data_IF_316955491081
#
_entry.id   IF_316955491081
#
_cell.length_a   1.000
_cell.length_b   1.000
_cell.length_c   1.000
_cell.angle_alpha   90.00
_cell.angle_beta   90.00
_cell.angle_gamma   90.00
#
_symmetry.space_group_name_H-M   'P 1'
#
loop_
_entity.id
_entity.type
_entity.pdbx_description
1 polymer ?
#
# COMPACT_ATOMS: atom_id res chain seq x y z
N UNK A 1 -25.73 17.35 -5.43
CA UNK A 1 -24.60 17.13 -5.94
C UNK A 1 -24.90 15.11 -5.95
N UNK A 2 -24.45 14.35 -7.26
CA UNK A 2 -24.22 12.90 -6.47
C UNK A 2 -22.88 12.92 -5.85
N UNK A 3 -22.61 12.55 -4.68
CA UNK A 3 -21.39 11.72 -3.90
C UNK A 3 -20.42 11.50 -4.72
N UNK A 4 -19.14 11.62 -4.59
CA UNK A 4 -17.78 11.03 -5.25
C UNK A 4 -17.43 9.70 -4.79
N UNK A 5 -17.06 8.87 -5.87
CA UNK A 5 -16.94 6.99 -5.53
C UNK A 5 -15.47 6.91 -5.47
N UNK A 6 -15.17 6.28 -4.47
CA UNK A 6 -13.85 5.12 -4.25
C UNK A 6 -14.21 3.90 -3.83
N UNK A 7 -13.18 3.13 -4.96
CA UNK A 7 -12.39 1.58 -4.62
C UNK A 7 -11.52 2.09 -3.80
N UNK A 8 -11.20 1.43 -2.41
CA UNK A 8 -10.50 0.89 -1.67
C UNK A 8 -10.35 -0.59 -1.70
N UNK A 9 -8.75 -0.97 -2.22
CA UNK A 9 -8.75 -2.03 -1.62
C UNK A 9 -7.66 -2.62 -0.24
N UNK A 10 -8.17 -4.18 0.01
CA UNK A 10 -7.81 -4.63 1.47
C UNK A 10 -8.34 -3.83 2.88
N UNK A 11 -9.56 -3.74 2.55
CA UNK A 11 -9.93 -2.87 3.87
C UNK A 11 -10.39 -3.51 5.00
N UNK A 12 -9.55 -5.29 5.08
CA UNK A 12 -10.19 -5.94 6.18
C UNK A 12 -9.12 -5.65 7.93
N UNK A 13 -8.38 -4.40 7.75
CA UNK A 13 -7.73 -3.60 8.75
C UNK A 13 -6.87 -2.78 8.70
N UNK A 14 -6.01 -2.07 9.55
CA UNK A 14 -5.31 -1.31 9.49
C UNK A 14 -5.78 0.03 8.55
N UNK A 15 -4.54 0.19 7.62
CA UNK A 15 -4.91 1.65 6.44
C UNK A 15 -6.05 1.32 5.88
N UNK A 16 -6.24 0.62 4.89
CA UNK A 16 -7.41 0.21 4.27
C UNK A 16 -8.98 0.57 5.26
N UNK A 17 -9.04 -0.08 6.25
CA UNK A 17 -9.86 -0.37 7.07
C UNK A 17 -10.31 1.51 7.53
N UNK A 18 -9.22 2.22 7.90
CA UNK A 18 -9.16 3.21 8.47
C UNK A 18 -9.61 4.56 7.33
N UNK A 19 -8.82 4.37 6.39
CA UNK A 19 -9.29 4.90 4.90
C UNK A 19 -10.53 4.78 4.44
N UNK A 20 -11.03 3.83 4.56
CA UNK A 20 -12.61 3.30 4.10
C UNK A 20 -13.41 3.90 5.23
N UNK A 21 -13.26 4.51 6.60
CA UNK A 21 -13.86 5.22 7.29
C UNK A 21 -13.66 6.78 7.12
N UNK A 22 -12.72 6.90 6.96
CA UNK A 22 -12.20 8.42 6.56
C UNK A 22 -13.59 8.83 5.24
N UNK A 23 -13.15 8.30 4.33
CA UNK A 23 -14.29 8.61 3.05
C UNK A 23 -15.42 8.82 3.35
N UNK A 24 -16.07 7.49 4.18
CA UNK A 24 -17.32 7.24 4.77
C UNK A 24 -17.81 8.94 5.22
N UNK A 25 -16.73 9.35 6.44
CA UNK A 25 -17.16 10.59 7.19
C UNK A 25 -17.27 11.43 6.37
N UNK A 26 -16.54 11.65 4.98
CA UNK A 26 -16.81 12.61 4.36
C UNK A 26 -17.64 12.69 3.18
N UNK A 27 -18.27 11.75 3.22
CA UNK A 27 -19.91 11.69 2.51
C UNK A 27 -19.15 11.01 1.15
N UNK A 28 -18.13 10.75 0.87
CA UNK A 28 -18.06 9.72 -0.66
C UNK A 28 -19.12 8.27 -0.22
N UNK A 29 -19.21 7.63 -1.57
CA UNK A 29 -19.85 6.00 -2.03
C UNK A 29 -18.32 5.13 -2.14
N UNK A 30 -18.36 4.65 -0.72
CA UNK A 30 -17.20 3.55 -0.97
C UNK A 30 -17.53 2.61 -1.23
N UNK A 31 -16.37 1.66 -2.19
CA UNK A 31 -16.52 0.28 -2.27
C UNK A 31 -15.40 -0.11 -1.67
N UNK A 32 -15.37 -0.60 -0.30
CA UNK A 32 -14.79 -1.16 0.42
C UNK A 32 -14.44 -2.93 0.35
N UNK A 33 -13.16 -3.03 -0.42
CA UNK A 33 -12.87 -4.73 -0.58
C UNK A 33 -11.41 -5.23 0.48
N UNK A 34 -11.74 -6.76 0.52
CA UNK A 34 -11.32 -7.68 1.04
C UNK A 34 -11.15 -9.03 0.27
N UNK A 35 -10.35 -9.70 0.46
CA UNK A 35 -10.52 -11.02 0.45
C UNK A 35 -11.71 -11.97 0.60
N UNK A 36 -11.69 -11.83 1.93
CA UNK A 36 -13.05 -12.23 2.90
C UNK A 36 -13.81 -11.04 2.87
N UNK A 37 -15.23 -10.74 2.70
CA UNK A 37 -15.98 -9.83 3.30
C UNK A 37 -16.62 -9.95 4.27
N UNK A 38 -16.40 -10.73 5.10
CA UNK A 38 -16.58 -10.95 6.43
C UNK A 38 -15.84 -10.22 7.32
N UNK A 39 -14.83 -10.29 6.81
CA UNK A 39 -13.86 -9.02 7.48
C UNK A 39 -13.88 -7.82 7.81
N UNK A 40 -14.94 -7.16 6.80
CA UNK A 40 -15.46 -6.21 6.66
C UNK A 40 -16.85 -5.59 6.97
N UNK A 41 -17.67 -6.92 7.35
CA UNK A 41 -18.89 -6.85 7.50
C UNK A 41 -19.21 -5.60 8.34
N UNK A 42 -18.60 -4.81 9.40
CA UNK A 42 -19.25 -3.56 10.02
C UNK A 42 -18.39 -2.59 9.00
N UNK A 43 -18.02 -2.17 8.27
CA UNK A 43 -17.91 -1.32 7.09
C UNK A 43 -19.92 -1.25 6.42
N UNK A 44 -19.73 -2.47 6.08
CA UNK A 44 -21.41 -3.06 5.57
C UNK A 44 -22.68 -2.66 6.12
N UNK A 45 -22.52 -2.20 7.35
CA UNK A 45 -23.56 -1.16 8.05
C UNK A 45 -23.96 0.24 7.76
N UNK A 46 -22.48 0.96 6.93
CA UNK A 46 -23.25 2.19 6.91
C UNK A 46 -23.85 2.43 5.32
N UNK A 47 -24.74 2.79 5.27
CA UNK A 47 -25.54 3.57 4.00
C UNK A 47 -24.62 3.80 3.03
N UNK A 48 -23.74 4.47 3.13
CA UNK A 48 -23.08 4.52 1.66
C UNK A 48 -21.28 4.04 1.17
N UNK A 49 -21.36 2.90 2.00
CA UNK A 49 -20.35 1.73 1.86
C UNK A 49 -21.32 0.76 1.05
N UNK A 50 -20.19 -0.22 -0.26
CA UNK A 50 -20.33 -1.80 -0.56
C UNK A 50 -19.32 -2.14 -0.64
N UNK A 51 -19.54 -3.67 0.30
CA UNK A 51 -18.40 -4.41 0.76
C UNK A 51 -18.62 -5.74 -0.79
N UNK A 52 -17.28 -5.65 -1.43
CA UNK A 52 -17.24 -6.92 -2.00
C UNK A 52 -16.04 -7.50 -2.13
N UNK A 53 -15.83 -8.77 -2.35
CA UNK A 53 -15.01 -9.70 -2.30
C UNK A 53 -13.81 -9.40 -3.65
N UNK A 54 -12.78 -9.37 -3.69
CA UNK A 54 -11.42 -8.91 -4.67
C UNK A 54 -10.31 -8.98 -3.63
N UNK A 55 -9.87 -10.42 -4.28
CA UNK A 55 -8.51 -10.71 -4.60
C UNK A 55 -7.80 -9.86 -5.69
N UNK A 56 -6.65 -9.26 -5.27
CA UNK A 56 -5.64 -7.86 -6.28
C UNK A 56 -5.20 -9.03 -7.30
N UNK A 57 -5.03 -10.52 -7.23
CA UNK A 57 -4.18 -11.29 -7.77
C UNK A 57 -5.11 -11.84 -9.21
N UNK A 58 -6.78 -11.70 -8.89
CA UNK A 58 -7.60 -12.72 -9.60
C UNK A 58 -8.44 -11.62 -10.47
N UNK A 59 -8.02 -11.61 -11.81
CA UNK A 59 -8.64 -10.73 -12.86
C UNK A 59 -10.08 -10.26 -12.74
N UNK A 60 -10.65 -11.77 -12.34
CA UNK A 60 -11.68 -12.19 -12.78
C UNK A 60 -12.59 -11.04 -11.38
N UNK A 61 -12.12 -10.68 -10.32
CA UNK A 61 -12.81 -9.98 -8.81
C UNK A 61 -12.32 -8.61 -9.70
N UNK A 62 -11.49 -8.36 -10.26
CA UNK A 62 -11.35 -6.98 -10.71
C UNK A 62 -11.83 -6.31 -11.62
N UNK A 63 -12.56 -7.13 -13.05
CA UNK A 63 -13.73 -6.76 -13.44
C UNK A 63 -14.99 -6.90 -12.88
N UNK A 64 -15.39 -7.83 -12.02
CA UNK A 64 -16.80 -8.00 -11.36
C UNK A 64 -16.94 -6.62 -10.59
N UNK A 65 -16.05 -6.32 -9.69
CA UNK A 65 -16.11 -5.42 -9.18
C UNK A 65 -15.98 -3.72 -9.90
N UNK A 66 -14.97 -3.73 -10.66
CA UNK A 66 -15.03 -2.31 -11.31
C UNK A 66 -16.28 -2.13 -12.32
N UNK A 67 -16.76 -3.09 -12.87
CA UNK A 67 -17.93 -3.34 -13.85
C UNK A 67 -19.34 -3.29 -12.82
N UNK A 68 -19.44 -3.25 -12.13
CA UNK A 68 -20.66 -3.33 -10.35
C UNK A 68 -20.53 -1.65 -10.44
N UNK A 69 -19.49 -1.39 -9.81
CA UNK A 69 -19.41 0.42 -9.87
C UNK A 69 -19.38 1.22 -10.50
N UNK A 70 -18.87 1.08 -11.91
CA UNK A 70 -19.83 1.74 -13.24
C UNK A 70 -20.85 1.71 -13.33
N UNK A 71 -21.70 0.43 -13.43
CA UNK A 71 -23.30 0.43 -13.79
C UNK A 71 -23.87 1.30 -12.39
N UNK A 72 -23.82 0.81 -11.47
CA UNK A 72 -24.37 1.56 -9.99
C UNK A 72 -24.15 3.01 -10.27
N UNK A 73 -22.59 3.43 -10.07
CA UNK A 73 -22.22 5.16 -10.08
C UNK A 73 -22.34 5.89 -11.07
N UNK A 74 -22.02 4.84 -12.26
CA UNK A 74 -21.63 5.78 -13.59
C UNK A 74 -20.40 6.11 -13.78
N UNK A 75 -19.71 5.76 -12.73
CA UNK A 75 -18.03 6.70 -12.42
C UNK A 75 -17.59 6.09 -11.42
N UNK A 76 -15.93 6.30 -11.41
CA UNK A 76 -14.84 5.91 -10.37
C UNK A 76 -14.16 7.23 -10.51
N UNK A 77 -14.11 7.93 -9.06
CA UNK A 77 -13.36 8.97 -8.92
C UNK A 77 -12.31 8.98 -8.24
N UNK A 78 -12.20 7.48 -7.39
CA UNK A 78 -10.64 7.37 -6.57
C UNK A 78 -10.83 6.07 -6.90
N UNK A 79 -9.18 5.66 -7.02
CA UNK A 79 -8.69 4.71 -6.52
C UNK A 79 -7.79 4.46 -5.53
N UNK A 80 -7.95 3.47 -4.78
CA UNK A 80 -7.16 3.62 -3.66
C UNK A 80 -6.44 1.89 -3.37
N UNK A 81 -4.99 1.61 -4.13
CA UNK A 81 -4.54 0.57 -4.09
C UNK A 81 -3.93 0.30 -2.85
N UNK A 82 -4.45 -0.18 -1.60
CA UNK A 82 -3.69 -0.39 -0.79
C UNK A 82 -3.60 -1.61 -0.06
N UNK A 83 -4.25 -2.26 -1.06
CA UNK A 83 -3.79 -3.93 -0.54
C UNK A 83 -2.05 -4.26 -1.05
N UNK A 84 -1.63 -5.03 0.32
CA UNK A 84 -0.28 -5.74 0.03
C UNK A 84 0.13 -5.74 1.27
N UNK A 85 1.19 -6.67 1.32
CA UNK A 85 1.89 -7.57 2.83
C UNK A 85 3.28 -7.05 2.32
N UNK A 86 4.16 -7.51 3.73
CA UNK A 86 5.61 -7.31 3.37
C UNK A 86 6.05 -8.99 3.49
N UNK A 87 7.16 -9.42 2.68
CA UNK A 87 7.88 -10.67 3.20
C UNK A 87 9.23 -10.28 3.46
N UNK A 88 9.66 -10.48 4.37
CA UNK A 88 11.06 -10.30 5.39
C UNK A 88 12.13 -12.24 5.39
N UNK A 89 12.97 -11.49 5.06
CA UNK A 89 13.78 -12.62 4.99
C UNK A 89 15.50 -12.21 4.50
N UNK A 90 16.57 -12.75 4.61
CA UNK A 90 17.37 -12.99 3.73
C UNK A 90 17.24 -12.62 2.31
N UNK A 91 18.13 -12.34 1.01
CA UNK A 91 17.79 -12.16 0.09
C UNK A 91 17.90 -13.69 -0.50
N UNK A 92 19.02 -14.34 0.24
CA UNK A 92 19.36 -15.86 -0.35
C UNK A 92 18.48 -17.12 0.46
N UNK A 93 17.84 -17.09 0.77
CA UNK A 93 16.78 -17.11 1.88
C UNK A 93 15.34 -17.70 1.59
N UNK A 94 14.97 -16.26 0.76
CA UNK A 94 13.38 -16.52 0.05
C UNK A 94 13.79 -17.09 -1.16
N UNK A 95 12.51 -17.62 -0.97
CA UNK A 95 12.31 -18.61 -2.33
C UNK A 95 12.21 -17.96 -3.70
N UNK A 96 11.89 -17.82 -4.79
CA UNK A 96 11.60 -17.20 -5.86
C UNK A 96 10.21 -17.34 -5.77
N UNK A 97 8.98 -18.00 -5.44
CA UNK A 97 7.91 -18.63 -4.98
C UNK A 97 7.31 -17.37 -4.37
N UNK A 98 7.94 -16.74 -3.14
CA UNK A 98 7.60 -16.20 -2.08
C UNK A 98 7.90 -14.62 -2.91
N UNK A 99 8.63 -14.89 -3.37
CA UNK A 99 9.40 -13.29 -4.16
C UNK A 99 7.93 -13.08 -4.96
N UNK A 100 7.82 -13.75 -5.82
CA UNK A 100 6.69 -13.66 -7.01
C UNK A 100 5.55 -13.46 -6.65
N UNK A 101 5.05 -14.14 -5.42
CA UNK A 101 4.05 -13.83 -4.79
C UNK A 101 4.01 -12.16 -3.98
N UNK A 102 4.88 -11.80 -3.78
CA UNK A 102 4.86 -10.26 -3.31
C UNK A 102 4.82 -9.97 -4.50
N UNK A 103 5.36 -10.40 -5.32
CA UNK A 103 5.21 -8.89 -6.48
C UNK A 103 3.93 -9.10 -7.18
N UNK A 104 3.25 -10.12 -6.96
CA UNK A 104 1.27 -10.20 -7.49
C UNK A 104 0.59 -9.76 -7.07
N UNK A 105 0.70 -9.16 -5.45
CA UNK A 105 -0.11 -8.29 -4.69
C UNK A 105 0.54 -6.86 -5.00
N UNK A 106 1.67 -7.11 -5.24
CA UNK A 106 2.00 -5.22 -4.28
C UNK A 106 2.32 -4.54 -5.86
N UNK A 107 2.48 -5.02 -6.76
CA UNK A 107 2.46 -4.40 -8.18
C UNK A 107 1.63 -4.63 -8.92
N UNK A 108 1.76 -6.56 -9.58
CA UNK A 108 0.65 -6.53 -10.53
C UNK A 108 -0.84 -6.43 -10.07
N UNK A 109 -0.97 -6.58 -8.66
CA UNK A 109 -2.59 -5.73 -8.21
C UNK A 109 -2.76 -4.47 -8.54
N UNK A 110 -2.04 -3.11 -8.44
CA UNK A 110 -2.12 -2.18 -8.49
C UNK A 110 -2.35 -2.03 -9.93
N UNK A 111 -1.39 -2.46 -10.42
CA UNK A 111 -1.03 -1.96 -12.07
C UNK A 111 -2.71 -2.98 -13.03
N UNK A 112 -3.38 -4.09 -12.47
CA UNK A 112 -4.08 -4.51 -12.97
C UNK A 112 -5.71 -3.93 -12.61
N UNK A 113 -6.03 -3.19 -11.38
CA UNK A 113 -6.86 -2.49 -11.05
C UNK A 113 -6.71 -1.13 -11.88
N UNK A 114 -5.36 -0.03 -11.89
CA UNK A 114 -5.40 0.54 -12.85
C UNK A 114 -5.66 0.60 -13.92
N UNK A 115 -5.15 -0.16 -15.04
CA UNK A 115 -5.86 -0.43 -16.42
C UNK A 115 -6.97 -0.70 -16.12
N UNK A 116 -7.78 -1.66 -14.95
CA UNK A 116 -9.28 -1.65 -15.07
C UNK A 116 -10.38 -0.05 -15.08
N UNK A 117 -9.50 0.76 -14.19
CA UNK A 117 -10.22 2.12 -13.97
C UNK A 117 -9.77 2.96 -15.14
N UNK A 118 -8.98 3.16 -15.37
CA UNK A 118 -8.04 4.35 -16.23
C UNK A 118 -9.10 4.65 -17.30
N UNK A 119 -9.58 3.57 -18.16
CA UNK A 119 -10.88 3.82 -19.17
C UNK A 119 -11.60 4.60 -18.53
N UNK A 120 -12.14 4.76 -17.60
CA UNK A 120 -13.54 5.37 -16.99
C UNK A 120 -13.32 6.58 -16.70
N UNK A 121 -11.77 6.88 -16.22
CA UNK A 121 -11.58 8.01 -15.44
C UNK A 121 -11.24 8.88 -16.20
N UNK A 122 -10.77 8.54 -17.90
CA UNK A 122 -10.04 8.90 -18.93
C UNK A 122 -11.62 9.44 -19.07
N UNK A 123 -12.50 8.74 -19.71
CA UNK A 123 -13.99 8.68 -20.26
C UNK A 123 -14.48 10.10 -19.55
N UNK A 124 -14.37 10.22 -18.23
CA UNK A 124 -15.02 11.14 -17.36
C UNK A 124 -14.00 12.57 -17.69
N UNK A 125 -13.07 12.55 -18.15
CA UNK A 125 -12.16 13.58 -17.35
C UNK A 125 -11.59 13.94 -16.09
N UNK A 126 -11.63 13.11 -15.21
CA UNK A 126 -11.35 13.42 -14.13
C UNK A 126 -10.99 11.96 -13.14
N UNK A 127 -10.26 11.83 -11.85
CA UNK A 127 -9.94 10.38 -11.54
C UNK A 127 -8.65 10.89 -10.40
N UNK A 128 -8.71 10.71 -9.61
CA UNK A 128 -6.98 10.35 -8.51
C UNK A 128 -6.90 8.82 -8.44
N UNK A 129 -5.51 7.84 -8.71
CA UNK A 129 -4.92 6.85 -8.34
C UNK A 129 -3.67 7.00 -7.05
N UNK A 130 -4.41 6.73 -6.09
CA UNK A 130 -3.52 6.30 -4.94
C UNK A 130 -3.22 5.34 -4.64
N UNK A 131 -1.64 5.30 -4.63
CA UNK A 131 -0.73 4.16 -4.56
C UNK A 131 -0.20 4.43 -3.25
N UNK A 132 -0.34 3.27 -2.15
CA UNK A 132 0.25 2.99 -0.97
C UNK A 132 1.57 2.03 -1.21
N UNK A 133 2.63 3.29 -1.31
CA UNK A 133 3.99 2.79 -1.36
C UNK A 133 4.28 2.59 0.44
N UNK A 134 5.73 3.27 0.45
CA UNK A 134 6.14 3.19 1.81
C UNK A 134 7.48 3.70 1.63
N UNK A 135 8.18 4.21 2.70
CA UNK A 135 9.42 4.68 2.89
C UNK A 135 10.09 3.79 2.39
N UNK A 136 10.01 1.99 2.55
CA UNK A 136 10.90 1.33 1.39
C UNK A 136 11.00 1.39 0.03
N UNK A 137 10.06 2.27 -0.49
CA UNK A 137 10.07 2.37 -1.91
C UNK A 137 11.03 3.21 -2.19
N UNK A 138 12.05 3.73 -1.33
CA UNK A 138 12.83 4.77 -1.09
C UNK A 138 14.25 4.63 -0.96
N UNK A 139 13.92 3.77 0.28
CA UNK A 139 15.61 3.35 0.84
C UNK A 139 15.19 1.94 0.82
N UNK A 140 16.21 0.86 0.99
CA UNK A 140 16.30 -0.62 1.26
C UNK A 140 16.71 -1.18 2.63
N UNK A 141 16.86 -1.87 3.32
CA UNK A 141 17.23 -2.89 4.72
C UNK A 141 17.26 -4.10 4.11
N UNK A 142 18.38 -4.37 5.87
CA UNK A 142 18.55 -6.27 5.76
C UNK A 142 17.55 -6.88 5.55
N UNK A 143 17.32 -7.45 5.16
CA UNK A 143 15.81 -8.53 4.83
C UNK A 143 15.11 -8.49 4.43
N UNK A 144 14.41 -7.11 4.16
CA UNK A 144 13.92 -6.33 3.10
C UNK A 144 13.35 -6.35 1.66
N UNK A 145 14.41 -7.12 1.31
CA UNK A 145 14.90 -7.06 -0.18
C UNK A 145 13.60 -7.38 -1.20
N UNK A 146 12.76 -8.10 -0.88
CA UNK A 146 11.56 -8.53 -1.94
C UNK A 146 10.98 -7.40 -1.79
N UNK A 147 10.55 -6.75 -0.48
CA UNK A 147 9.44 -6.07 0.18
C UNK A 147 9.91 -4.84 -0.75
N UNK A 148 10.94 -4.18 -0.27
CA UNK A 148 11.41 -2.83 -0.38
C UNK A 148 12.08 -3.14 -2.17
N UNK A 149 12.07 -4.15 -3.22
CA UNK A 149 12.10 -4.21 -4.62
C UNK A 149 10.27 -3.84 -5.34
N UNK A 150 9.65 -4.43 -4.52
CA UNK A 150 8.01 -4.16 -4.79
C UNK A 150 7.76 -3.00 -4.79
N UNK A 151 7.95 -2.37 -3.70
CA UNK A 151 7.54 -1.02 -3.36
C UNK A 151 8.24 0.45 -4.12
N UNK A 152 9.87 -0.52 -4.87
CA UNK A 152 10.42 0.42 -5.68
C UNK A 152 9.82 0.64 -7.06
N UNK A 153 9.26 -0.82 -7.23
CA UNK A 153 8.94 -1.03 -8.66
C UNK A 153 7.67 0.00 -8.68
N UNK A 154 6.75 -0.41 -7.60
CA UNK A 154 5.51 0.46 -7.94
C UNK A 154 5.63 2.17 -7.72
N UNK A 155 6.76 2.53 -7.24
CA UNK A 155 7.04 4.02 -7.39
C UNK A 155 7.48 4.19 -8.66
N UNK A 156 8.31 3.37 -9.04
CA UNK A 156 8.49 3.66 -10.45
C UNK A 156 7.69 3.43 -11.95
N UNK A 157 6.62 2.16 -11.45
CA UNK A 157 5.48 2.39 -12.33
C UNK A 157 4.71 3.58 -11.68
N UNK A 158 4.17 4.35 -10.97
CA UNK A 158 3.31 5.07 -10.82
C UNK A 158 4.02 6.64 -11.23
N UNK A 159 5.35 6.99 -11.36
CA UNK A 159 6.16 8.39 -11.94
C UNK A 159 6.05 8.07 -12.98
N UNK A 160 5.96 6.97 -13.94
CA UNK A 160 5.92 6.62 -15.38
C UNK A 160 3.76 6.85 -15.98
N UNK A 161 3.23 6.31 -14.78
CA UNK A 161 1.63 6.93 -14.55
C UNK A 161 1.54 8.09 -14.85
N UNK A 162 1.74 9.03 -13.72
CA UNK A 162 1.71 10.51 -13.27
C UNK A 162 1.92 11.11 -15.28
N UNK A 163 2.86 10.80 -16.05
CA UNK A 163 3.03 11.22 -17.26
C UNK A 163 2.30 11.08 -18.16
N UNK A 164 2.38 10.09 -18.27
CA UNK A 164 1.22 9.05 -19.13
C UNK A 164 0.07 9.65 -19.23
N UNK A 165 -0.93 9.99 -18.09
CA UNK A 165 -1.89 10.71 -17.72
C UNK A 165 -2.14 11.84 -17.60
N UNK A 166 -0.78 12.88 -17.99
CA UNK A 166 -1.14 14.54 -18.39
C UNK A 166 -1.73 14.77 -18.95
N UNK A 167 -2.49 15.91 -19.10
CA UNK A 167 -3.62 16.21 -19.44
C UNK A 167 -4.90 15.46 -20.13
N UNK A 168 -5.25 14.53 -19.18
CA UNK A 168 -6.62 13.64 -18.84
C UNK A 168 -7.25 14.25 -17.86
N UNK A 169 -6.71 15.05 -16.60
CA UNK A 169 -7.80 14.92 -15.76
C UNK A 169 -7.38 13.88 -15.07
N UNK A 170 -6.05 13.04 -14.67
CA UNK A 170 -5.97 12.21 -13.92
C UNK A 170 -5.02 12.53 -13.40
N UNK A 171 -4.99 12.11 -12.06
CA UNK A 171 -3.55 12.03 -11.20
C UNK A 171 -3.43 10.67 -10.22
N UNK A 172 -1.99 10.77 -10.63
CA UNK A 172 -1.39 9.81 -9.93
C UNK A 172 -0.18 10.07 -8.75
N UNK A 173 -1.11 9.47 -7.52
CA UNK A 173 -0.54 9.56 -6.11
C UNK A 173 0.56 8.94 -5.57
N UNK A 174 1.31 8.76 -4.85
CA UNK A 174 2.35 7.87 -4.38
C UNK A 174 2.17 8.31 -2.38
N UNK A 175 1.26 7.67 -1.81
CA UNK A 175 1.61 7.97 -0.34
C UNK A 175 2.31 7.11 -0.17
N UNK A 176 3.63 7.09 0.86
CA UNK A 176 4.80 6.92 1.75
C UNK A 176 4.40 6.18 2.78
N UNK A 177 4.16 5.99 3.80
CA UNK A 177 4.03 5.80 5.29
C UNK A 177 5.41 5.47 5.58
N UNK A 178 6.11 5.62 6.76
CA UNK A 178 7.26 5.05 7.40
C UNK A 178 6.47 4.27 8.33
N UNK A 179 6.86 3.69 9.43
CA UNK A 179 6.39 2.50 10.55
C UNK A 179 4.61 3.24 10.98
N UNK A 180 4.02 2.22 10.75
CA UNK A 180 2.58 2.81 10.97
C UNK A 180 1.79 1.42 12.23
N UNK A 181 1.26 1.67 13.42
CA UNK A 181 0.36 0.74 13.61
C UNK A 181 -0.79 0.13 13.32
N UNK A 182 -0.35 -1.46 12.50
CA UNK A 182 -0.92 -2.25 12.18
C UNK A 182 -0.29 -3.71 12.34
N UNK A 183 -1.34 -4.95 12.24
CA UNK A 183 -1.13 -6.03 12.43
C UNK A 183 -0.25 -6.43 10.74
N UNK A 184 0.74 -5.49 10.20
CA UNK A 184 0.97 -5.13 8.82
C UNK A 184 1.95 -6.76 9.36
N UNK A 185 2.92 -6.73 10.33
CA UNK A 185 4.07 -7.92 10.76
C UNK A 185 3.49 -9.36 10.90
N UNK A 186 2.11 -9.17 11.95
CA UNK A 186 1.69 -10.38 11.85
C UNK A 186 1.39 -11.22 10.75
N UNK A 187 0.58 -10.34 9.92
CA UNK A 187 0.28 -10.53 8.41
C UNK A 187 1.64 -11.62 7.19
N UNK A 188 2.45 -10.49 7.82
CA UNK A 188 3.66 -10.92 7.24
C UNK A 188 4.16 -12.29 8.00
N UNK A 189 4.33 -12.57 8.85
CA UNK A 189 4.63 -14.06 9.84
C UNK A 189 4.01 -14.73 9.32
N UNK A 190 2.57 -14.63 9.49
CA UNK A 190 1.25 -15.69 8.88
C UNK A 190 1.59 -16.24 7.38
N UNK A 191 1.77 -15.20 6.67
CA UNK A 191 2.27 -15.96 5.19
C UNK A 191 3.52 -16.46 4.56
N UNK A 192 4.48 -15.70 5.50
CA UNK A 192 5.67 -15.99 5.26
C UNK A 192 6.13 -17.61 5.74
N UNK A 193 4.90 -18.16 6.76
CA UNK A 193 4.96 -19.37 6.78
C UNK A 193 6.16 -20.47 7.69
N UNK A 194 6.44 -21.40 8.63
CA UNK A 194 7.50 -21.41 9.32
C UNK A 194 8.35 -22.29 8.48
N UNK A 195 7.82 -22.81 6.89
CA UNK A 195 8.11 -23.94 6.34
C UNK A 195 8.90 -23.42 5.26
N UNK A 196 9.26 -22.14 4.90
CA UNK A 196 9.90 -21.86 3.77
C UNK A 196 10.68 -21.31 3.67
N UNK A 197 12.05 -20.67 4.33
CA UNK A 197 12.98 -20.07 3.89
C UNK A 197 13.83 -21.41 4.85
N UNK A 198 14.54 -21.86 3.78
CA UNK A 198 16.00 -23.04 4.12
C UNK A 198 16.91 -22.31 4.81
N UNK A 199 16.44 -22.23 6.18
CA UNK A 199 17.92 -20.77 7.07
C UNK A 199 18.86 -21.92 7.06
N UNK A 200 19.89 -20.70 5.96
CA UNK A 200 21.32 -21.55 6.16
C UNK A 200 22.30 -21.58 7.38
N UNK A 201 21.89 -20.92 8.10
CA UNK A 201 22.67 -20.68 9.35
C UNK A 201 23.67 -19.34 9.74
N UNK A 202 23.44 -18.74 8.11
CA UNK A 202 24.66 -17.71 7.48
C UNK A 202 24.10 -15.86 8.10
N UNK A 203 22.44 -16.02 8.75
CA UNK A 203 21.97 -14.90 9.28
C UNK A 203 21.11 -15.30 10.00
N UNK A 204 21.40 -16.03 10.96
CA UNK A 204 20.93 -15.83 12.55
C UNK A 204 20.84 -14.47 13.10
N UNK A 205 21.95 -13.98 13.27
CA UNK A 205 21.88 -12.64 13.29
C UNK A 205 20.26 -11.69 12.76
N UNK A 206 19.88 -12.29 11.69
CA UNK A 206 19.08 -11.47 11.42
C UNK A 206 17.88 -11.98 11.82
N UNK A 207 17.62 -13.27 11.77
CA UNK A 207 16.07 -13.99 12.67
C UNK A 207 16.06 -13.93 13.64
N UNK A 208 17.48 -13.58 14.88
CA UNK A 208 16.81 -13.49 15.85
C UNK A 208 16.57 -11.90 16.08
N UNK A 209 16.87 -10.94 15.29
CA UNK A 209 16.49 -9.79 15.93
C UNK A 209 15.43 -9.30 15.09
N UNK A 210 14.56 -10.19 14.16
CA UNK A 210 13.46 -10.36 13.38
C UNK A 210 12.47 -10.91 14.82
N UNK A 211 12.55 -11.74 15.57
CA UNK A 211 12.01 -12.75 16.20
C UNK A 211 11.70 -11.79 17.24
N UNK A 212 13.00 -10.66 17.74
CA UNK A 212 12.69 -9.78 18.88
C UNK A 212 12.22 -8.68 18.28
N UNK A 213 12.02 -8.27 17.10
CA UNK A 213 11.35 -6.71 17.03
C UNK A 213 9.73 -6.75 16.53
N UNK A 214 9.38 -6.20 18.00
CA UNK A 214 7.96 -5.35 17.78
C UNK A 214 8.59 -4.10 16.79
N UNK A 215 9.48 -3.72 16.32
CA UNK A 215 9.38 -2.66 15.35
C UNK A 215 8.70 -2.98 14.04
N UNK A 216 8.86 -3.86 13.53
CA UNK A 216 8.56 -4.52 11.94
C UNK A 216 6.54 -3.89 12.33
N UNK A 217 6.14 -4.78 13.73
CA UNK A 217 4.90 -4.39 13.96
C UNK A 217 4.27 -3.44 14.40
N UNK A 218 5.54 -1.98 14.09
CA UNK A 218 4.29 -0.83 14.01
C UNK A 218 4.66 0.20 15.72
N UNK A 219 4.93 -0.40 16.45
CA UNK A 219 5.24 0.28 17.87
C UNK A 219 6.45 0.94 18.74
N UNK A 220 7.29 0.87 17.57
CA UNK A 220 8.21 1.53 17.69
C UNK A 220 8.29 2.98 17.56
N UNK A 221 9.68 3.64 18.05
CA UNK A 221 9.23 5.07 17.86
C UNK A 221 9.10 6.27 16.54
N UNK A 222 8.37 6.93 16.51
CA UNK A 222 7.40 7.80 15.33
C UNK A 222 7.14 7.03 14.32
N UNK A 223 6.21 5.94 14.62
CA UNK A 223 5.18 5.12 14.42
C UNK A 223 3.98 6.32 13.94
N UNK A 224 2.93 6.28 12.84
CA UNK A 224 1.99 6.49 12.67
C UNK A 224 0.84 5.90 13.69
N UNK A 225 -0.31 6.04 13.63
CA UNK A 225 -1.41 5.67 13.18
C UNK A 225 -2.11 5.44 11.94
N UNK A 226 -2.93 4.36 11.85
CA UNK A 226 -3.52 4.29 10.09
C UNK A 226 -4.67 5.34 9.92
N UNK A 227 -5.43 6.07 11.21
CA UNK A 227 -6.34 7.26 10.84
C UNK A 227 -5.17 8.30 10.23
N UNK A 228 -4.45 8.51 10.63
CA UNK A 228 -3.13 9.51 9.87
C UNK A 228 -3.39 9.60 8.63
N UNK A 229 -2.77 8.18 8.07
CA UNK A 229 -2.46 7.82 6.32
C UNK A 229 -3.58 7.85 6.14
N UNK A 230 -4.46 7.44 6.52
CA UNK A 230 -6.29 7.05 5.37
C UNK A 230 -6.53 9.19 5.80
N UNK A 231 -6.11 9.66 6.80
CA UNK A 231 -6.29 11.46 6.66
C UNK A 231 -5.58 11.66 5.41
N UNK A 232 -4.53 11.44 4.95
CA UNK A 232 -3.73 12.24 4.17
C UNK A 232 -4.17 11.46 2.40
N UNK A 233 -4.77 10.44 3.05
CA UNK A 233 -4.65 9.37 1.32
C UNK A 233 -6.45 10.31 0.98
N UNK A 234 -7.19 10.62 2.06
CA UNK A 234 -8.41 10.95 1.66
C UNK A 234 -8.04 12.55 1.51
N UNK A 235 -7.16 13.63 1.64
CA UNK A 235 -6.80 15.12 1.43
C UNK A 235 -6.37 15.10 0.12
N UNK A 236 -5.46 13.83 0.12
CA UNK A 236 -4.92 13.86 -1.84
C UNK A 236 -5.95 13.53 -2.84
N UNK A 237 -7.69 12.62 -2.07
CA UNK A 237 -8.11 12.26 -3.27
C UNK A 237 -9.27 13.76 -2.77
N UNK A 238 -9.10 14.74 -1.99
CA UNK A 238 -9.73 16.30 -2.18
C UNK A 238 -9.09 17.08 -3.04
N UNK A 239 -7.95 17.09 -3.20
CA UNK A 239 -7.10 18.47 -3.78
C UNK A 239 -7.61 18.03 -5.25
N UNK A 240 -7.29 19.25 -6.02
CA UNK A 240 -7.12 19.24 -7.73
C UNK A 240 -6.32 19.78 -7.88
N UNK A 241 -4.82 19.42 -7.50
CA UNK A 241 -3.55 19.09 -7.73
C UNK A 241 -2.29 18.54 -6.30
N UNK A 242 -3.11 17.59 -6.13
CA UNK A 242 -2.25 16.59 -5.07
C UNK A 242 -1.08 16.34 -5.52
N UNK A 243 -0.03 16.45 -4.56
CA UNK A 243 1.58 16.69 -4.71
C UNK A 243 1.82 14.77 -5.19
N UNK A 244 2.70 14.51 -6.11
CA UNK A 244 3.13 13.63 -6.66
C UNK A 244 3.65 12.39 -5.10
N UNK A 245 3.77 12.52 -4.13
CA UNK A 245 4.34 12.03 -3.18
C UNK A 245 3.91 12.58 -1.78
N UNK A 246 3.53 11.97 -0.71
CA UNK A 246 3.07 12.17 0.42
C UNK A 246 4.32 11.34 1.46
N UNK A 247 4.97 11.61 2.09
CA UNK A 247 5.79 11.33 2.74
C UNK A 247 4.97 11.09 4.27
N UNK A 248 4.60 10.21 5.26
CA UNK A 248 3.56 9.83 6.41
C UNK A 248 4.56 10.09 7.95
N UNK A 249 4.40 10.70 8.64
CA UNK A 249 5.41 10.46 9.82
C UNK A 249 6.10 11.44 9.61
N UNK A 250 6.95 11.28 10.92
CA UNK A 250 8.38 12.62 10.56
C UNK A 250 9.69 11.93 10.36
N UNK A 251 9.52 10.57 10.56
CA UNK A 251 10.59 9.32 10.28
C UNK A 251 10.73 9.00 8.73
N UNK A 252 9.10 9.25 8.13
CA UNK A 252 9.26 8.84 7.17
C UNK A 252 9.64 10.35 5.41
N UNK A 253 9.55 11.42 6.33
CA UNK A 253 10.05 12.40 6.03
C UNK A 253 11.04 12.84 5.55
N UNK A 254 12.19 12.08 6.81
CA UNK A 254 13.33 12.29 6.87
C UNK A 254 14.31 10.87 6.01
N UNK A 255 13.86 9.62 6.14
CA UNK A 255 14.18 8.93 5.57
C UNK A 255 14.55 8.69 3.76
N UNK A 256 13.09 9.07 3.30
CA UNK A 256 13.30 9.65 1.75
C UNK A 256 14.09 10.44 1.20
N UNK A 257 14.54 11.05 2.66
CA UNK A 257 15.86 12.09 2.07
C UNK A 257 17.21 11.59 1.71
N UNK A 258 17.17 10.36 2.50
CA UNK A 258 18.42 8.97 2.66
C UNK A 258 18.81 8.74 1.52
N UNK A 259 17.64 9.08 0.43
CA UNK A 259 17.75 8.42 -0.92
C UNK A 259 18.84 9.14 -1.47
N UNK A 260 19.31 10.60 -1.23
CA UNK A 260 19.88 11.04 -2.22
C UNK A 260 21.58 11.30 -1.86
N UNK A 261 21.96 10.32 -0.43
CA UNK A 261 22.86 10.42 -0.17
C UNK A 261 24.13 9.13 -0.86
N UNK A 262 25.37 9.00 -1.48
CA UNK A 262 25.88 7.97 -2.32
C UNK A 262 25.61 7.37 -0.93
N UNK A 263 25.59 5.82 -1.59
CA UNK A 263 25.67 4.73 -1.01
C UNK A 263 26.03 4.42 0.26
N UNK A 264 27.54 4.66 0.46
CA UNK A 264 28.10 4.31 1.71
C UNK A 264 27.47 5.38 3.15
N UNK A 265 26.87 6.30 2.85
CA UNK A 265 26.20 7.26 3.77
C UNK A 265 25.13 6.38 4.29
N UNK A 266 24.36 6.29 2.94
CA UNK A 266 22.57 5.69 2.81
C UNK A 266 22.75 4.14 4.13
N UNK A 267 24.30 3.28 3.22
CA UNK A 267 24.20 2.10 4.36
C UNK A 267 24.19 2.51 5.92
N UNK A 268 25.59 3.15 6.15
CA UNK A 268 25.21 3.99 7.88
C UNK A 268 24.28 4.50 8.29
N UNK A 269 23.47 5.38 7.42
CA UNK A 269 22.47 5.92 8.33
C UNK A 269 21.25 4.86 8.35
N UNK A 270 21.08 3.57 7.41
CA UNK A 270 20.50 2.85 8.05
C UNK A 270 20.43 1.76 8.75
N UNK A 271 22.15 1.74 8.82
CA UNK A 271 22.51 0.61 9.99
C UNK A 271 22.30 1.55 11.29
N UNK A 272 22.52 2.57 11.49
CA UNK A 272 22.31 3.62 12.63
C UNK A 272 20.78 3.62 13.08
N UNK A 273 19.77 3.45 11.67
CA UNK A 273 18.41 3.41 12.22
C UNK A 273 18.15 2.15 12.83
N UNK A 274 18.67 1.23 12.29
CA UNK A 274 18.57 -0.45 12.54
C UNK A 274 18.83 -0.26 14.26
N UNK A 275 20.19 -0.11 14.52
CA UNK A 275 20.50 -0.23 16.23
C UNK A 275 19.95 0.14 17.31
N UNK A 276 18.41 1.78 16.25
CA UNK A 276 18.05 2.40 17.47
C UNK A 276 16.97 1.75 17.28
N UNK A 277 16.30 1.07 16.80
CA UNK A 277 14.64 0.91 16.50
C UNK A 277 14.46 -1.02 16.55
N UNK A 278 15.80 -1.62 16.23
CA UNK A 278 15.51 -2.99 16.87
C UNK A 278 17.07 -2.62 17.68
#
# INVERSE_FOLDING_TARGET
MRPETVLITGCSSGIGHATAEAFLADGWQVYATARDPEDIADLAEHDRCTTDTLDVTEKSDITNVVNRIVRTEDRIDCLVNNAGYGQFGPVEELPVEEVEKQFDVNVYGPHRLTRAVLPHMREAGDGTIINLSSVAGRISFAGGGAYCGSKFALEAMTDALRQEVEGHGIDAVLVEPGPVRTNFSDRADAEAGEEHAERTGAYEWFWEAFEDSEAIGGDGPGSVDPEQVATDILDAANLTDPPARIPVGTVAGLLVKARFLPAPLQDAVIRLVRTRLF
#
